data_IF_087834448364
#
_entry.id   IF_087834448364
#
_cell.length_a   1.000
_cell.length_b   1.000
_cell.length_c   1.000
_cell.angle_alpha   90.00
_cell.angle_beta   90.00
_cell.angle_gamma   90.00
#
_symmetry.space_group_name_H-M   'P 1'
#
loop_
_entity.id
_entity.type
_entity.pdbx_description
1 polymer ?
#
# COMPACT_ATOMS: atom_id res chain seq x y z
N UNK A 1 -43.91 -7.30 1.02
CA UNK A 1 -42.55 -8.43 0.51
C UNK A 1 -41.48 -7.99 0.73
N UNK A 2 -41.45 -6.93 -0.38
CA UNK A 2 -39.98 -6.47 -0.57
C UNK A 2 -40.09 -5.38 1.04
N UNK A 3 -40.93 -4.80 1.28
CA UNK A 3 -41.21 -3.87 2.41
C UNK A 3 -40.86 -5.07 3.69
N UNK A 4 -41.23 -5.84 4.08
CA UNK A 4 -41.43 -6.47 5.18
C UNK A 4 -39.59 -7.37 5.02
N UNK A 5 -39.33 -7.56 4.05
CA UNK A 5 -37.81 -7.68 3.62
C UNK A 5 -36.94 -6.98 4.33
N UNK A 6 -37.15 -5.31 4.01
CA UNK A 6 -36.60 -4.31 3.87
C UNK A 6 -35.90 -4.30 5.67
N UNK A 7 -37.99 -4.27 6.20
CA UNK A 7 -37.69 -4.07 7.89
C UNK A 7 -36.67 -5.27 8.54
N UNK A 8 -36.37 -6.30 7.72
CA UNK A 8 -35.48 -7.32 8.41
C UNK A 8 -34.01 -7.08 8.16
N UNK A 9 -33.58 -6.18 7.42
CA UNK A 9 -32.49 -6.03 7.91
C UNK A 9 -31.92 -4.58 8.68
N UNK A 10 -32.66 -4.35 9.24
CA UNK A 10 -32.94 -3.03 10.41
C UNK A 10 -32.46 -3.47 11.32
N UNK A 11 -30.85 -3.45 11.68
CA UNK A 11 -30.17 -3.80 12.69
C UNK A 11 -30.46 -3.14 14.34
N UNK A 12 -31.17 -3.81 14.95
CA UNK A 12 -31.48 -3.49 16.48
C UNK A 12 -30.57 -2.74 17.35
N UNK A 13 -31.07 -1.65 17.64
CA UNK A 13 -29.78 -1.11 19.02
C UNK A 13 -29.90 -1.23 19.51
N UNK A 14 -29.98 -2.41 19.91
CA UNK A 14 -29.49 -3.36 21.46
C UNK A 14 -28.63 -4.73 21.34
N UNK A 15 -28.30 -4.63 19.70
CA UNK A 15 -27.21 -5.09 19.16
C UNK A 15 -25.62 -4.17 19.74
N UNK A 16 -26.00 -2.79 19.19
CA UNK A 16 -25.01 -2.36 19.51
C UNK A 16 -24.86 -2.34 21.00
N UNK A 17 -25.90 -2.12 21.86
CA UNK A 17 -25.32 -1.94 23.06
C UNK A 17 -25.22 -3.22 23.66
N UNK A 18 -25.13 -4.17 23.47
CA UNK A 18 -24.79 -5.17 23.75
C UNK A 18 -23.12 -5.34 23.25
N UNK A 19 -22.71 -4.93 22.44
CA UNK A 19 -21.32 -4.56 21.97
C UNK A 19 -20.49 -3.62 22.84
N UNK A 20 -21.47 -2.22 22.70
CA UNK A 20 -20.86 -1.41 23.53
C UNK A 20 -20.65 -1.60 25.07
N UNK A 21 -21.12 -2.43 25.66
CA UNK A 21 -20.95 -3.09 26.84
C UNK A 21 -19.69 -3.84 26.81
N UNK A 22 -19.33 -5.15 25.95
CA UNK A 22 -18.57 -5.66 26.34
C UNK A 22 -17.49 -4.60 26.31
N UNK A 23 -17.26 -3.95 24.62
CA UNK A 23 -15.96 -2.82 24.96
C UNK A 23 -15.83 -1.97 25.32
N UNK A 24 -16.57 -1.42 26.60
CA UNK A 24 -16.85 -0.23 27.62
C UNK A 24 -16.51 -1.42 29.13
N UNK A 25 -16.81 -2.74 29.12
CA UNK A 25 -16.36 -3.05 30.34
C UNK A 25 -15.29 -3.13 30.99
N UNK A 26 -15.30 -2.41 32.25
CA UNK A 26 -13.60 -2.21 32.40
C UNK A 26 -13.39 -3.10 33.36
N UNK A 27 -14.12 -4.59 33.63
CA UNK A 27 -13.32 -5.45 34.12
C UNK A 27 -13.45 -6.73 32.88
N UNK A 28 -13.68 -6.61 31.63
CA UNK A 28 -13.53 -7.52 30.47
C UNK A 28 -11.71 -7.75 30.02
N UNK A 29 -11.83 -8.55 30.33
CA UNK A 29 -10.19 -9.13 30.13
C UNK A 29 -9.60 -9.62 28.98
N UNK A 30 -10.28 -9.27 27.76
CA UNK A 30 -10.05 -9.16 26.28
C UNK A 30 -9.55 -7.80 25.84
N UNK A 31 -10.81 -7.29 26.73
CA UNK A 31 -10.32 -5.61 25.82
C UNK A 31 -9.00 -5.33 26.58
N UNK A 32 -8.75 -5.15 28.04
CA UNK A 32 -7.70 -4.72 28.76
C UNK A 32 -5.86 -5.90 28.18
N UNK A 33 -6.46 -6.83 28.16
CA UNK A 33 -5.22 -7.30 27.22
C UNK A 33 -4.68 -6.94 25.54
N UNK A 34 -6.13 -6.93 24.82
CA UNK A 34 -5.41 -6.02 24.10
C UNK A 34 -5.12 -5.25 23.99
N UNK A 35 -5.69 -3.61 24.58
CA UNK A 35 -4.97 -2.59 25.01
C UNK A 35 -3.55 -2.64 25.60
N UNK A 36 -3.31 -3.63 26.49
CA UNK A 36 -1.79 -3.56 26.67
C UNK A 36 -0.94 -4.62 25.87
N UNK A 37 -1.10 -5.08 24.75
CA UNK A 37 -0.39 -5.19 23.57
C UNK A 37 -0.36 -3.59 22.78
N UNK A 38 -1.20 -2.79 22.62
CA UNK A 38 -1.61 -1.65 21.70
C UNK A 38 -0.50 -1.09 22.67
N UNK A 39 -0.51 -0.64 23.89
CA UNK A 39 0.28 0.29 24.20
C UNK A 39 2.01 -0.39 24.49
N UNK A 40 2.59 -1.34 24.55
CA UNK A 40 3.71 -1.89 24.28
C UNK A 40 4.21 -0.92 22.68
N UNK A 41 3.56 -0.62 21.95
CA UNK A 41 3.86 0.24 20.71
C UNK A 41 3.68 1.81 20.60
N UNK A 42 2.61 2.17 22.10
CA UNK A 42 2.34 3.31 22.04
C UNK A 42 1.10 4.22 22.33
N UNK A 43 0.21 4.80 22.17
CA UNK A 43 -0.80 5.73 22.01
C UNK A 43 -1.12 5.62 20.49
N UNK A 44 -2.30 5.29 20.16
CA UNK A 44 -2.54 5.27 18.73
C UNK A 44 -2.73 6.81 18.34
N UNK A 45 -2.40 7.96 18.69
CA UNK A 45 -1.56 9.72 17.98
C UNK A 45 -0.06 8.80 18.14
N UNK A 46 0.52 8.66 18.87
CA UNK A 46 2.09 8.14 19.03
C UNK A 46 2.75 7.12 18.01
N UNK A 47 1.22 6.00 17.69
CA UNK A 47 1.63 5.10 16.39
C UNK A 47 1.59 5.57 15.26
N UNK A 48 0.03 6.60 14.90
CA UNK A 48 0.35 6.96 13.70
C UNK A 48 1.39 8.16 13.75
N UNK A 49 1.73 9.01 14.54
CA UNK A 49 2.92 9.91 14.17
C UNK A 49 4.01 9.07 13.86
N UNK A 50 4.71 8.13 14.53
CA UNK A 50 6.02 7.51 13.87
C UNK A 50 5.66 6.55 12.23
N UNK A 51 4.53 6.44 12.22
CA UNK A 51 3.87 5.62 10.82
C UNK A 51 4.04 6.89 9.54
N UNK A 52 3.78 8.44 10.23
CA UNK A 52 3.60 9.06 9.73
C UNK A 52 5.56 9.91 9.13
N UNK A 53 5.67 9.56 10.25
CA UNK A 53 8.03 10.17 10.18
C UNK A 53 8.54 8.83 9.69
N UNK A 54 7.83 7.49 9.80
CA UNK A 54 9.06 6.47 9.34
C UNK A 54 8.44 6.39 7.39
N UNK A 55 7.69 6.95 6.94
CA UNK A 55 7.14 7.17 5.74
C UNK A 55 7.63 8.49 5.19
N UNK A 56 8.01 9.60 5.69
CA UNK A 56 8.35 10.83 5.30
C UNK A 56 10.16 10.60 4.64
N UNK A 57 9.45 11.10 3.13
CA UNK A 57 10.96 10.48 2.03
C UNK A 57 11.90 11.00 2.82
N UNK A 58 12.76 12.03 3.38
CA UNK A 58 13.58 12.52 3.65
C UNK A 58 13.57 11.76 4.92
N UNK A 59 13.05 11.21 5.61
CA UNK A 59 13.87 10.00 6.70
C UNK A 59 13.93 8.76 6.14
N UNK A 60 13.00 8.23 5.04
CA UNK A 60 13.53 6.87 4.17
C UNK A 60 15.18 6.97 3.37
N UNK A 61 15.14 8.06 2.93
CA UNK A 61 16.65 8.43 2.20
C UNK A 61 17.80 8.64 3.16
N UNK A 62 17.30 8.76 4.38
CA UNK A 62 18.60 8.77 5.47
C UNK A 62 19.02 7.72 5.96
N UNK A 63 17.64 6.59 6.55
CA UNK A 63 17.63 5.36 6.83
C UNK A 63 18.75 4.59 5.97
N UNK A 64 18.11 4.99 4.56
CA UNK A 64 19.12 4.11 3.19
C UNK A 64 20.18 4.30 3.00
N UNK A 65 20.76 5.72 3.60
CA UNK A 65 22.02 6.13 3.49
C UNK A 65 22.62 5.41 4.40
N UNK A 66 22.06 5.43 5.73
CA UNK A 66 22.92 4.88 7.32
C UNK A 66 22.70 3.34 7.05
N UNK A 67 22.18 2.84 6.04
CA UNK A 67 22.31 0.79 5.58
C UNK A 67 23.57 1.02 4.59
N UNK A 68 23.93 2.28 4.39
CA UNK A 68 24.71 1.76 2.99
C UNK A 68 24.15 1.07 1.96
N UNK A 69 22.60 1.16 1.58
CA UNK A 69 21.88 0.65 0.59
C UNK A 69 22.07 0.63 -0.58
N UNK A 70 22.26 -0.41 -1.60
CA UNK A 70 22.71 -0.08 -2.80
C UNK A 70 21.53 0.44 -3.93
N UNK A 71 20.38 0.97 -3.54
CA UNK A 71 19.28 1.58 -3.87
C UNK A 71 19.74 3.02 -4.03
N UNK A 72 20.04 3.67 -2.96
CA UNK A 72 20.28 5.31 -2.84
C UNK A 72 20.26 5.82 -4.61
N UNK A 73 21.13 5.43 -5.72
CA UNK A 73 21.43 5.86 -6.69
C UNK A 73 20.54 5.89 -7.35
N UNK A 74 19.61 4.55 -7.46
CA UNK A 74 18.88 4.67 -8.24
C UNK A 74 17.56 5.31 -7.59
N UNK A 75 17.49 5.82 -6.81
CA UNK A 75 16.36 6.66 -5.80
C UNK A 75 16.70 8.23 -6.27
N UNK A 76 17.71 8.33 -6.47
CA UNK A 76 18.07 9.70 -6.79
C UNK A 76 18.07 10.06 -8.36
N UNK A 77 18.39 8.75 -9.72
CA UNK A 77 17.93 9.09 -10.32
C UNK A 77 16.27 8.97 -11.08
N UNK A 78 15.41 8.85 -9.53
CA UNK A 78 14.15 8.66 -10.20
C UNK A 78 13.88 9.89 -9.89
N UNK A 79 14.38 10.71 -8.83
CA UNK A 79 13.73 11.91 -8.23
C UNK A 79 14.50 13.00 -9.67
N UNK A 80 15.58 13.08 -9.88
CA UNK A 80 15.83 13.24 -10.75
C UNK A 80 15.11 13.52 -12.41
N UNK A 81 14.21 12.29 -12.64
CA UNK A 81 13.42 12.03 -14.06
C UNK A 81 12.46 12.89 -13.50
N UNK A 82 11.72 12.69 -12.25
CA UNK A 82 10.67 13.00 -12.11
C UNK A 82 10.72 14.47 -12.17
N UNK A 83 11.62 15.61 -11.62
CA UNK A 83 11.44 16.51 -11.74
C UNK A 83 12.38 17.25 -12.95
N UNK A 84 12.49 16.48 -13.64
CA UNK A 84 12.95 16.72 -15.44
C UNK A 84 11.65 16.96 -15.94
N UNK A 85 10.09 16.19 -15.99
CA UNK A 85 9.38 15.75 -16.49
C UNK A 85 9.41 14.63 -17.27
N UNK A 86 10.42 13.75 -17.00
CA UNK A 86 10.85 12.62 -18.05
C UNK A 86 9.40 11.57 -18.34
N UNK A 87 8.99 11.64 -17.89
CA UNK A 87 7.51 10.49 -17.79
C UNK A 87 6.54 11.41 -18.26
N UNK A 88 5.97 10.34 -19.43
CA UNK A 88 4.73 11.31 -20.21
C UNK A 88 3.19 11.53 -19.87
N UNK A 89 3.20 12.20 -19.36
CA UNK A 89 1.86 12.77 -19.15
C UNK A 89 0.61 11.79 -19.70
N UNK A 90 -0.50 11.54 -19.15
CA UNK A 90 -1.84 10.91 -19.77
C UNK A 90 -2.23 11.55 -21.31
N UNK A 91 -2.24 13.13 -20.66
CA UNK A 91 -2.95 14.10 -22.09
C UNK A 91 -1.81 13.55 -22.90
N UNK A 92 -0.21 14.02 -22.99
CA UNK A 92 0.02 13.23 -24.47
C UNK A 92 0.56 11.94 -24.79
N UNK A 93 0.29 10.88 -23.99
CA UNK A 93 0.16 9.38 -24.13
C UNK A 93 -1.06 9.12 -24.80
N UNK A 94 -2.46 9.90 -24.80
CA UNK A 94 -3.72 9.70 -25.40
C UNK A 94 -3.84 10.69 -26.78
N UNK A 95 -3.32 12.06 -26.51
CA UNK A 95 -2.75 12.21 -28.16
C UNK A 95 -1.80 11.02 -28.93
N UNK A 96 -0.68 10.80 -28.23
CA UNK A 96 0.43 9.68 -28.93
C UNK A 96 -0.18 9.07 -29.77
N UNK A 97 -1.54 7.83 -28.92
CA UNK A 97 -2.37 6.37 -29.08
C UNK A 97 -3.60 7.15 -30.34
N UNK A 98 -3.84 7.86 -30.11
CA UNK A 98 -5.09 8.65 -30.79
C UNK A 98 -4.71 9.71 -31.91
N UNK A 99 -3.81 10.25 -32.00
CA UNK A 99 -3.84 11.61 -32.86
C UNK A 99 -4.55 12.37 -32.42
N UNK A 100 -5.20 13.71 -33.40
CA UNK A 100 -5.45 14.19 -33.09
C UNK A 100 -7.31 14.46 -32.61
N UNK A 101 -7.42 13.00 -32.60
CA UNK A 101 -8.63 12.24 -32.14
C UNK A 101 -8.83 12.38 -30.77
N UNK A 102 -8.24 12.99 -30.10
CA UNK A 102 -7.27 12.99 -28.73
C UNK A 102 -8.05 14.57 -28.27
N UNK A 103 -8.31 15.49 -28.78
CA UNK A 103 -9.07 16.56 -28.27
C UNK A 103 -10.40 17.12 -28.70
N UNK A 104 -10.98 16.06 -29.30
CA UNK A 104 -12.43 15.56 -29.67
C UNK A 104 -12.64 14.87 -28.41
N UNK A 105 -12.00 14.01 -27.95
CA UNK A 105 -12.77 12.06 -26.97
C UNK A 105 -13.21 13.17 -25.86
N UNK A 106 -14.09 12.75 -25.65
CA UNK A 106 -14.52 13.03 -24.23
C UNK A 106 -14.88 11.75 -23.32
N UNK A 107 -13.23 11.49 -22.70
CA UNK A 107 -13.06 10.82 -21.70
C UNK A 107 -13.84 10.53 -20.28
N UNK A 108 -14.03 9.16 -19.91
CA UNK A 108 -15.27 9.21 -18.76
C UNK A 108 -14.72 9.06 -17.87
N UNK A 109 -13.81 10.27 -16.72
CA UNK A 109 -12.84 9.84 -16.19
C UNK A 109 -13.00 8.97 -14.78
N UNK A 110 -14.76 9.21 -14.34
CA UNK A 110 -15.16 8.47 -13.81
C UNK A 110 -15.56 6.75 -13.56
N UNK A 111 -14.90 6.47 -14.54
CA UNK A 111 -14.77 4.96 -15.17
C UNK A 111 -13.06 4.67 -15.08
N UNK A 112 -12.32 5.61 -14.84
CA UNK A 112 -11.18 5.48 -15.25
C UNK A 112 -10.70 4.21 -14.04
N UNK A 113 -9.70 3.52 -15.32
CA UNK A 113 -8.81 1.98 -14.76
C UNK A 113 -7.67 2.23 -14.26
N UNK A 114 -7.18 2.26 -13.17
CA UNK A 114 -5.60 1.96 -12.54
C UNK A 114 -4.63 1.18 -13.44
N UNK A 115 -3.81 1.54 -13.41
CA UNK A 115 -2.72 0.87 -14.32
C UNK A 115 -1.59 0.34 -12.96
N UNK A 116 -2.08 -1.27 -12.75
CA UNK A 116 -1.37 -1.69 -11.54
C UNK A 116 -0.31 -3.17 -11.94
N UNK A 117 0.65 -2.71 -11.33
CA UNK A 117 1.58 -4.06 -10.91
C UNK A 117 1.59 -4.58 -9.82
N UNK A 118 0.44 -6.16 -9.91
CA UNK A 118 0.30 -6.75 -9.57
C UNK A 118 1.31 -8.07 -8.75
N UNK A 119 2.36 -7.44 -9.19
CA UNK A 119 3.28 -7.93 -8.47
C UNK A 119 4.65 -7.53 -8.42
N UNK A 120 5.18 -6.73 -7.84
CA UNK A 120 6.55 -6.15 -7.38
C UNK A 120 7.48 -7.23 -6.55
N UNK A 121 8.34 -7.77 -7.14
CA UNK A 121 9.11 -8.20 -6.39
C UNK A 121 10.28 -8.13 -5.65
N UNK A 122 11.05 -6.55 -6.50
CA UNK A 122 12.48 -6.60 -5.79
C UNK A 122 12.26 -4.69 -6.13
N UNK A 123 12.79 -4.25 -5.58
CA UNK A 123 13.10 -2.04 -5.95
C UNK A 123 13.89 -2.32 -6.93
N UNK A 124 14.60 -2.85 -7.66
CA UNK A 124 14.84 -2.60 -9.36
C UNK A 124 14.49 -3.08 -10.37
N UNK A 125 13.14 -3.91 -10.12
CA UNK A 125 11.99 -4.33 -11.30
C UNK A 125 11.45 -2.64 -11.23
N UNK A 126 11.08 -2.02 -10.52
CA UNK A 126 10.63 -0.75 -10.59
C UNK A 126 11.16 0.21 -11.57
N UNK A 127 12.30 0.34 -10.96
CA UNK A 127 13.57 1.48 -11.79
C UNK A 127 13.58 0.26 -13.61
N UNK A 128 13.36 -0.70 -13.60
CA UNK A 128 13.75 -1.18 -14.82
C UNK A 128 12.46 -0.96 -15.37
N UNK A 129 11.47 -0.82 -15.08
CA UNK A 129 9.71 -0.30 -15.55
C UNK A 129 9.66 0.96 -15.89
N UNK A 130 10.36 2.17 -15.02
CA UNK A 130 10.75 3.58 -15.11
C UNK A 130 11.57 3.56 -16.64
N UNK A 131 12.18 2.94 -16.38
CA UNK A 131 13.71 3.08 -17.95
C UNK A 131 12.76 2.96 -18.89
N UNK A 132 12.20 1.89 -18.83
CA UNK A 132 11.86 1.42 -20.15
C UNK A 132 10.26 2.46 -20.51
N UNK A 133 9.33 2.75 -19.43
CA UNK A 133 8.49 3.96 -19.51
C UNK A 133 9.20 4.90 -19.93
N UNK A 134 9.87 5.59 -19.47
CA UNK A 134 10.58 7.14 -20.22
C UNK A 134 10.99 6.48 -21.41
N UNK A 135 11.39 5.30 -21.96
CA UNK A 135 12.43 4.90 -23.23
C UNK A 135 11.17 4.99 -24.42
N UNK A 136 9.80 4.48 -23.84
CA UNK A 136 8.55 3.94 -24.74
C UNK A 136 7.51 5.21 -24.82
N UNK A 137 7.80 6.26 -24.16
CA UNK A 137 6.70 6.88 -23.67
C UNK A 137 5.69 6.43 -23.28
N UNK A 138 5.30 4.96 -22.55
CA UNK A 138 4.30 4.54 -21.54
C UNK A 138 4.24 5.06 -20.76
N UNK A 139 2.28 5.10 -20.29
CA UNK A 139 2.25 5.42 -18.70
C UNK A 139 3.27 4.62 -17.67
N UNK A 140 3.74 4.81 -16.51
CA UNK A 140 3.87 4.31 -15.55
C UNK A 140 2.99 3.82 -14.48
N UNK A 141 2.64 2.51 -14.00
CA UNK A 141 1.48 2.17 -12.84
C UNK A 141 1.61 3.02 -12.00
N UNK A 142 0.57 3.21 -11.35
CA UNK A 142 -0.29 4.50 -10.55
C UNK A 142 -0.19 3.60 -9.17
N UNK A 143 -0.11 2.37 -8.73
CA UNK A 143 -0.32 0.97 -8.13
C UNK A 143 0.33 -0.05 -7.79
N UNK A 144 0.65 -0.69 -6.95
CA UNK A 144 1.67 -1.59 -7.05
C UNK A 144 1.29 -2.75 -6.04
N UNK A 145 1.52 -4.38 -5.83
CA UNK A 145 1.04 -4.57 -4.74
C UNK A 145 2.81 -5.94 -4.53
N UNK A 146 2.86 -5.43 -3.45
CA UNK A 146 4.15 -5.91 -3.38
C UNK A 146 3.92 -7.57 -2.74
N UNK A 147 4.70 -8.61 -3.06
CA UNK A 147 4.20 -10.25 -2.97
C UNK A 147 5.09 -11.42 -2.33
N UNK A 148 6.67 -11.00 -1.97
CA UNK A 148 7.51 -11.48 -0.95
C UNK A 148 6.96 -11.14 0.11
N UNK A 149 7.69 -12.08 0.64
CA UNK A 149 7.83 -12.06 2.47
C UNK A 149 8.17 -11.13 2.90
N UNK A 150 7.32 -10.20 3.89
CA UNK A 150 8.14 -8.82 4.35
C UNK A 150 9.25 -9.18 5.36
N UNK A 151 9.25 -10.38 6.35
CA UNK A 151 10.42 -10.84 6.88
C UNK A 151 11.50 -11.63 5.86
N UNK A 152 11.29 -11.73 5.07
CA UNK A 152 13.16 -11.59 3.92
C UNK A 152 12.89 -10.51 3.34
N UNK A 153 11.61 -9.96 2.87
CA UNK A 153 12.24 -8.54 2.22
C UNK A 153 13.27 -6.98 3.00
N UNK A 154 12.82 -7.12 4.74
CA UNK A 154 13.71 -6.63 5.87
C UNK A 154 15.03 -6.76 5.57
N UNK A 155 15.44 -8.03 4.89
CA UNK A 155 17.17 -8.63 4.71
C UNK A 155 17.65 -7.93 3.81
N UNK A 156 16.82 -7.61 2.74
CA UNK A 156 17.40 -7.23 1.36
C UNK A 156 18.03 -5.90 1.25
N UNK A 157 19.11 -5.56 2.29
CA UNK A 157 19.63 -3.75 2.14
C UNK A 157 18.78 -3.01 2.15
N UNK A 158 17.64 -2.87 2.48
CA UNK A 158 17.05 -1.63 2.43
C UNK A 158 15.73 -1.27 1.05
N UNK A 159 15.57 -2.82 0.57
CA UNK A 159 14.52 -2.99 -0.58
C UNK A 159 13.06 -2.55 -0.22
N UNK A 160 12.46 -2.93 1.56
CA UNK A 160 11.52 -2.21 1.61
C UNK A 160 11.29 -0.46 1.63
N UNK A 161 12.46 -0.06 2.02
CA UNK A 161 12.67 1.81 2.20
C UNK A 161 12.77 1.81 0.86
N UNK A 162 13.24 1.44 -0.13
CA UNK A 162 13.41 1.84 -1.48
C UNK A 162 12.58 2.01 -2.14
N UNK A 163 11.45 0.76 -1.69
CA UNK A 163 10.48 0.71 -2.92
C UNK A 163 9.22 1.80 -2.00
N UNK A 164 9.36 2.25 -0.40
CA UNK A 164 8.20 2.90 -0.02
C UNK A 164 9.06 4.40 -0.28
N UNK A 165 10.05 4.47 -0.47
CA UNK A 165 10.29 5.99 -1.00
C UNK A 165 10.16 6.06 -2.16
N UNK A 166 10.38 5.33 -3.49
CA UNK A 166 10.02 5.71 -4.99
C UNK A 166 8.70 5.79 -5.25
N UNK A 167 7.94 5.16 -4.16
CA UNK A 167 6.46 5.34 -4.31
C UNK A 167 5.77 6.90 -3.67
N UNK A 168 6.98 7.08 -3.26
CA UNK A 168 6.17 8.71 -2.90
C UNK A 168 7.22 9.59 -4.29
N UNK A 169 8.07 8.93 -4.57
CA UNK A 169 8.95 9.60 -5.32
C UNK A 169 7.85 9.94 -6.87
N UNK A 170 7.40 8.51 -7.11
CA UNK A 170 6.87 9.03 -8.50
C UNK A 170 4.83 8.70 -8.36
N UNK A 171 4.69 9.08 -7.03
CA UNK A 171 3.32 9.46 -6.93
C UNK A 171 2.49 8.29 -6.65
N UNK A 172 2.38 7.27 -6.62
CA UNK A 172 2.14 5.73 -6.92
C UNK A 172 1.83 5.54 -5.31
N UNK A 173 0.73 4.36 -5.17
CA UNK A 173 0.58 3.46 -3.74
C UNK A 173 0.92 2.11 -4.10
N UNK A 174 0.81 1.47 -2.93
CA UNK A 174 0.89 0.54 -2.72
C UNK A 174 0.73 -0.10 -1.67
N UNK A 175 0.70 -1.79 -1.98
CA UNK A 175 0.00 -2.22 -0.51
C UNK A 175 1.47 -3.41 -0.43
N UNK A 176 1.44 -4.17 0.82
CA UNK A 176 2.23 -5.66 1.19
C UNK A 176 1.47 -6.83 1.57
N UNK A 177 1.75 -7.54 0.58
CA UNK A 177 1.16 -8.65 0.84
C UNK A 177 1.57 -9.66 2.14
N UNK A 178 0.72 -9.41 3.01
CA UNK A 178 1.07 -10.07 4.36
C UNK A 178 1.07 -11.57 4.32
N UNK A 179 2.13 -12.38 4.79
CA UNK A 179 2.51 -13.52 5.09
C UNK A 179 1.42 -13.99 5.78
N UNK A 180 -0.20 -14.38 5.37
CA UNK A 180 -1.18 -14.95 6.02
C UNK A 180 -1.15 -16.55 5.27
N UNK A 181 -0.76 -17.25 5.08
CA UNK A 181 -0.60 -18.31 4.30
C UNK A 181 -0.43 -19.57 5.74
N UNK A 182 -0.08 -19.10 6.96
CA UNK A 182 -0.07 -20.13 8.06
C UNK A 182 -0.09 -21.43 8.15
N UNK A 183 1.40 -21.33 7.13
CA UNK A 183 2.00 -22.78 7.21
C UNK A 183 2.41 -23.43 8.10
N UNK A 184 2.92 -22.09 9.46
CA UNK A 184 3.33 -22.40 10.54
C UNK A 184 1.99 -22.55 11.85
N UNK A 185 0.97 -22.91 10.84
CA UNK A 185 -0.27 -23.39 11.95
C UNK A 185 -1.03 -22.36 12.56
N UNK A 186 -0.33 -20.65 11.88
CA UNK A 186 -1.53 -19.51 12.95
C UNK A 186 -2.32 -19.08 12.08
N UNK A 187 -2.61 -19.45 11.13
CA UNK A 187 -4.05 -19.44 9.70
C UNK A 187 -5.93 -19.74 10.41
N UNK A 188 -6.18 -19.10 11.41
CA UNK A 188 -7.23 -19.25 12.12
C UNK A 188 -8.12 -19.68 10.87
N UNK A 189 -7.91 -19.06 9.71
CA UNK A 189 -8.94 -19.66 8.46
C UNK A 189 -8.58 -20.72 7.67
N UNK A 190 -7.82 -21.33 8.43
CA UNK A 190 -7.08 -22.67 7.61
C UNK A 190 -7.53 -23.93 8.62
N UNK A 191 -8.58 -23.49 9.61
CA UNK A 191 -8.74 -24.52 10.29
C UNK A 191 -7.61 -24.45 11.67
N UNK A 192 -6.44 -24.05 11.69
CA UNK A 192 -5.70 -23.96 13.07
C UNK A 192 -4.73 -25.02 12.62
N UNK A 193 -3.75 -25.56 13.18
CA UNK A 193 -2.54 -26.57 13.19
C UNK A 193 -2.76 -27.94 13.11
N UNK A 194 -4.29 -28.13 13.49
CA UNK A 194 -4.73 -29.58 13.43
C UNK A 194 -5.15 -29.71 12.28
N UNK A 195 -4.69 -28.88 10.67
CA UNK A 195 -5.19 -29.75 9.41
C UNK A 195 -4.04 -29.75 8.50
N UNK A 196 -2.91 -28.80 9.21
CA UNK A 196 -1.33 -29.53 8.45
C UNK A 196 -0.56 -30.49 8.83
#
# INVERSE_FOLDING_TARGET
MEEDLVQRLKIAPERLDEINALLLDPASSVVKDFLAVVEKHGTPKEINQKAHEARHLPNLMARLKALNSPYLSDLDWLVEQRDRGAFVSVADYRRRVLGSSADSVAFRDDFAVTLEISALQYFPFLCAEAKKAIANNELMAGRYIRVRKMKEQEADNGDILAVAAAMQIIGASYVETLDTKGTDGSNLHLNGPATI
#
